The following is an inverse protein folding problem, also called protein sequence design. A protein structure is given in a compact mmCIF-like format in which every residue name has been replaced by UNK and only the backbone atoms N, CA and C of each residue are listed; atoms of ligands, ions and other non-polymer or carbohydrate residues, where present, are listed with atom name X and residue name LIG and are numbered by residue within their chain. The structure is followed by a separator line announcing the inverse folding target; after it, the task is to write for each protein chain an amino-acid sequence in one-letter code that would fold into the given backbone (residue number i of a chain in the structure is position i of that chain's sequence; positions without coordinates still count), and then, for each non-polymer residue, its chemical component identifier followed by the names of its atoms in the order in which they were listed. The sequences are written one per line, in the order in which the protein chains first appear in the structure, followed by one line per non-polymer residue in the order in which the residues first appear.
data_IF_626821215865
#
_entry.id   IF_626821215865
#
_cell.length_a   1.000
_cell.length_b   1.000
_cell.length_c   1.000
_cell.angle_alpha   90.00
_cell.angle_beta   90.00
_cell.angle_gamma   90.00
#
_symmetry.space_group_name_H-M   'P 1'
#
loop_
_entity.id
_entity.type
_entity.pdbx_description
1 polymer ?
#
# COMPACT_ATOMS: atom_id res chain seq x y z
N UNK A 1 -16.45 -5.08 -12.00
CA UNK A 1 -15.09 -4.85 -10.87
C UNK A 1 -14.34 -5.12 -10.84
N UNK A 2 -13.18 -5.57 -11.68
CA UNK A 2 -11.93 -5.95 -11.93
C UNK A 2 -11.60 -6.38 -10.72
N UNK A 3 -11.02 -7.85 -10.98
CA UNK A 3 -10.26 -8.50 -9.47
C UNK A 3 -9.79 -7.47 -9.04
N UNK A 4 -8.58 -7.06 -9.47
CA UNK A 4 -7.61 -6.56 -9.29
C UNK A 4 -8.03 -5.15 -8.38
N UNK A 5 -9.02 -4.48 -8.74
CA UNK A 5 -9.72 -3.41 -8.01
C UNK A 5 -9.93 -3.85 -6.51
N UNK A 6 -10.64 -5.15 -6.59
CA UNK A 6 -11.36 -5.92 -5.33
C UNK A 6 -9.87 -5.89 -4.46
N UNK A 7 -8.90 -6.30 -4.57
CA UNK A 7 -7.66 -6.59 -3.97
C UNK A 7 -7.34 -5.57 -3.63
N UNK A 8 -7.27 -4.27 -4.21
CA UNK A 8 -6.62 -3.31 -3.79
C UNK A 8 -7.62 -2.48 -2.61
N UNK A 9 -8.78 -2.87 -2.96
CA UNK A 9 -9.85 -1.72 -1.70
C UNK A 9 -9.69 -2.87 -0.35
N UNK A 10 -9.49 -4.22 -0.53
CA UNK A 10 -9.31 -4.62 0.76
C UNK A 10 -7.67 -4.53 1.35
N UNK A 11 -6.89 -3.81 0.18
CA UNK A 11 -6.13 -3.62 1.06
C UNK A 11 -5.59 -2.43 1.37
N UNK A 12 -6.47 -1.52 1.10
CA UNK A 12 -6.74 -0.02 1.45
C UNK A 12 -7.53 -0.10 2.82
N UNK A 13 -8.62 -0.84 2.92
CA UNK A 13 -9.40 -1.17 4.01
C UNK A 13 -8.47 -1.91 5.02
N UNK A 14 -7.80 -2.61 4.83
CA UNK A 14 -7.04 -3.69 6.02
C UNK A 14 -5.52 -2.16 6.40
N UNK A 15 -5.22 -1.45 5.65
CA UNK A 15 -4.57 -0.16 6.37
C UNK A 15 -5.14 0.37 7.21
N UNK A 16 -6.25 1.13 6.78
CA UNK A 16 -7.03 1.64 7.56
C UNK A 16 -7.36 1.68 9.08
N UNK A 17 -8.11 0.23 8.82
CA UNK A 17 -8.16 -0.26 9.90
C UNK A 17 -7.08 -0.52 11.12
N UNK A 18 -5.99 -1.27 10.60
CA UNK A 18 -4.65 -1.28 11.13
C UNK A 18 -3.76 -0.33 11.77
N UNK A 19 -4.11 0.79 10.86
CA UNK A 19 -2.99 1.83 11.11
C UNK A 19 -3.76 2.89 11.49
N UNK A 20 -5.19 2.86 12.25
CA UNK A 20 -6.41 3.95 12.82
C UNK A 20 -5.39 4.07 14.36
N UNK A 21 -5.13 5.50 14.55
CA UNK A 21 -4.30 6.07 15.75
C UNK A 21 -2.96 5.38 15.78
N UNK A 22 -2.48 5.11 14.46
CA UNK A 22 -1.08 5.32 14.61
C UNK A 22 -0.80 7.39 14.25
N UNK A 23 0.79 7.41 14.58
CA UNK A 23 1.30 8.44 14.71
C UNK A 23 1.52 8.42 12.51
N UNK A 24 1.64 10.03 12.61
CA UNK A 24 1.60 10.70 11.41
C UNK A 24 2.77 9.88 10.52
N UNK A 25 3.76 9.30 11.23
CA UNK A 25 5.05 8.83 10.72
C UNK A 25 4.60 7.42 9.62
N UNK A 26 3.96 6.58 10.55
CA UNK A 26 3.13 5.45 9.92
C UNK A 26 1.69 5.19 10.25
N UNK A 27 1.03 6.36 9.77
CA UNK A 27 -0.54 6.40 9.40
C UNK A 27 -0.93 5.86 8.19
N UNK A 28 -2.23 5.45 8.10
CA UNK A 28 -2.81 4.83 6.55
C UNK A 28 -2.12 5.73 5.78
N UNK A 29 -2.12 7.33 5.65
CA UNK A 29 -2.40 8.51 4.85
C UNK A 29 -0.50 8.54 4.86
N UNK A 30 0.18 7.97 5.41
CA UNK A 30 1.86 7.35 5.08
C UNK A 30 1.84 6.43 3.86
N UNK A 31 1.19 5.36 4.46
CA UNK A 31 1.18 4.00 3.39
C UNK A 31 0.64 4.70 1.98
N UNK A 32 -0.24 5.46 2.41
CA UNK A 32 -0.84 6.15 0.52
C UNK A 32 0.31 6.27 -0.36
N UNK A 33 0.27 7.63 0.96
CA UNK A 33 1.46 8.44 -0.31
C UNK A 33 3.21 7.50 -0.90
N UNK A 34 3.27 6.93 0.22
CA UNK A 34 4.28 5.92 -0.07
C UNK A 34 3.75 4.48 -1.47
N UNK A 35 2.51 4.22 -1.47
CA UNK A 35 1.68 3.73 -2.81
C UNK A 35 1.58 4.47 -4.21
N UNK A 36 1.52 5.98 -4.12
CA UNK A 36 1.81 6.67 -5.00
C UNK A 36 2.94 6.88 -5.60
N UNK A 37 3.90 7.14 -4.64
CA UNK A 37 5.37 7.55 -5.02
C UNK A 37 5.84 5.82 -5.57
N UNK A 38 6.02 4.75 -5.17
CA UNK A 38 6.04 3.78 -5.48
C UNK A 38 5.53 3.26 -6.93
N UNK A 39 4.47 3.80 -7.03
CA UNK A 39 3.87 3.43 -8.57
C UNK A 39 4.17 4.70 -9.82
N UNK A 40 4.95 5.68 -9.58
CA UNK A 40 5.12 6.11 -10.18
C UNK A 40 6.95 6.14 -10.64
N UNK A 41 7.83 5.93 -9.59
CA UNK A 41 9.11 5.17 -9.55
C UNK A 41 9.09 4.06 -10.81
N UNK A 42 7.90 2.97 -9.98
CA UNK A 42 8.08 1.56 -11.21
C UNK A 42 7.30 1.92 -12.41
N UNK A 43 6.72 3.08 -13.15
CA UNK A 43 6.75 3.58 -14.62
C UNK A 43 7.80 4.15 -15.01
N UNK A 44 8.73 5.18 -14.30
CA UNK A 44 9.51 5.69 -14.60
C UNK A 44 10.83 4.64 -14.79
N UNK A 45 10.86 3.26 -14.29
CA UNK A 45 11.61 2.26 -14.26
C UNK A 45 11.24 1.47 -15.47
N UNK A 46 10.41 2.12 -15.77
CA UNK A 46 10.00 1.08 -17.22
C UNK A 46 9.18 -0.01 -17.05
N UNK A 47 8.36 -0.22 -15.65
CA UNK A 47 7.55 -1.29 -15.19
C UNK A 47 6.37 -0.94 -15.70
N UNK A 48 5.87 -1.64 -16.86
CA UNK A 48 4.62 -1.68 -17.46
C UNK A 48 3.30 -2.33 -17.05
N UNK A 49 4.24 -3.89 -16.99
CA UNK A 49 3.19 -5.08 -16.89
C UNK A 49 2.61 -5.04 -15.60
N UNK A 50 0.76 -4.80 -15.87
CA UNK A 50 -0.06 -4.70 -15.10
C UNK A 50 -0.15 -5.56 -13.67
N UNK A 51 0.43 -6.72 -13.96
CA UNK A 51 0.55 -7.96 -12.72
C UNK A 51 2.03 -7.29 -11.73
N UNK A 52 2.83 -6.93 -12.09
CA UNK A 52 4.22 -6.52 -11.74
C UNK A 52 3.59 -4.93 -11.07
N UNK A 53 3.35 -3.87 -11.49
CA UNK A 53 2.10 -3.09 -10.89
C UNK A 53 1.52 -3.11 -9.79
N UNK A 54 0.68 -4.45 -9.85
CA UNK A 54 -0.31 -4.37 -9.10
C UNK A 54 0.72 -5.47 -7.75
N UNK A 55 1.36 -6.02 -7.85
CA UNK A 55 2.21 -6.46 -6.87
C UNK A 55 3.02 -5.10 -6.37
N UNK A 56 3.52 -4.35 -6.79
CA UNK A 56 4.34 -2.74 -6.30
C UNK A 56 3.66 -2.74 -5.52
N UNK A 57 2.29 -2.07 -5.68
CA UNK A 57 0.79 -1.49 -5.30
C UNK A 57 0.28 -2.41 -3.84
N UNK A 58 0.33 -3.79 -4.08
CA UNK A 58 0.11 -4.12 -2.66
C UNK A 58 1.18 -4.27 -1.29
N UNK A 59 2.57 -4.06 -1.82
CA UNK A 59 3.65 -4.41 -1.28
C UNK A 59 3.88 -2.99 -0.85
N UNK A 60 3.58 -2.02 -1.06
CA UNK A 60 3.51 -0.50 -1.13
C UNK A 60 2.33 -0.48 0.52
N UNK A 61 1.23 -0.90 -0.52
CA UNK A 61 0.03 -0.47 0.94
C UNK A 61 0.49 -1.03 2.36
N UNK A 62 1.09 -2.68 2.23
CA UNK A 62 0.96 -3.33 3.17
C UNK A 62 2.33 -3.24 3.73
N UNK A 63 3.32 -2.64 3.71
CA UNK A 63 4.68 -2.42 4.72
C UNK A 63 5.10 -2.52 5.75
N UNK A 64 3.96 -1.52 6.31
CA UNK A 64 3.94 -1.13 7.46
C UNK A 64 2.97 -1.87 8.26
N UNK A 65 1.95 -2.95 7.41
CA UNK A 65 1.26 -3.81 8.70
C UNK A 65 1.94 -4.79 8.95
N UNK A 66 1.53 -5.14 10.36
CA UNK A 66 2.11 -6.03 11.43
C UNK A 66 3.97 -5.01 11.63
N UNK A 67 4.06 -4.65 11.74
CA UNK A 67 5.39 -3.85 12.41
C UNK A 67 5.16 -4.13 14.14
N UNK A 68 6.53 -4.80 14.19
CA UNK A 68 5.81 -5.38 16.08
C UNK A 68 6.41 -4.08 16.72
N UNK A 69 6.81 -2.85 15.92
CA UNK A 69 6.24 -1.46 17.18
C UNK A 69 5.57 -1.28 17.69
N UNK A 70 4.54 -1.46 16.71
CA UNK A 70 2.93 -0.81 16.25
C UNK A 70 2.07 -1.89 16.89
N UNK A 71 2.47 -3.62 16.93
CA UNK A 71 1.94 -4.48 17.11
C UNK A 71 1.74 -5.12 18.85
N UNK A 72 1.12 -4.47 19.53
CA UNK A 72 1.35 -5.24 21.02
C UNK A 72 0.66 -6.38 21.09
#
# INVERSE_FOLDING_TARGET
MEERDRRRMKAEKLVELTMAGRDASHDAAHAFRVRDLALSLAREEGLHDPHSLEVVELSALLHDVGDYKYTK
#
